data_IF_482241509946
#
_entry.id   IF_482241509946
#
_cell.length_a   1.000
_cell.length_b   1.000
_cell.length_c   1.000
_cell.angle_alpha   90.00
_cell.angle_beta   90.00
_cell.angle_gamma   90.00
#
_symmetry.space_group_name_H-M   'P 1'
#
loop_
_entity.id
_entity.type
_entity.pdbx_description
1 polymer ?
#
# COMPACT_ATOMS: atom_id res chain seq x y z
N UNK A 1 -23.88 26.46 -4.70
CA UNK A 1 -24.05 26.52 -3.27
C UNK A 1 -24.17 25.40 -2.46
N UNK A 2 -23.43 24.73 -1.45
CA UNK A 2 -23.82 23.46 -0.73
C UNK A 2 -25.11 23.80 -0.04
N UNK A 3 -25.55 22.73 0.09
CA UNK A 3 -27.08 22.34 0.63
C UNK A 3 -26.82 21.34 1.82
N UNK A 4 -27.25 20.91 3.32
CA UNK A 4 -27.40 19.93 4.27
C UNK A 4 -28.94 19.55 3.36
N UNK A 5 -29.22 18.24 2.94
CA UNK A 5 -30.31 17.68 1.94
C UNK A 5 -29.99 15.85 3.25
N UNK A 6 -29.57 15.92 4.17
CA UNK A 6 -29.25 14.56 4.98
C UNK A 6 -30.78 14.33 5.56
N UNK A 7 -31.72 15.01 6.30
CA UNK A 7 -32.83 14.84 6.20
C UNK A 7 -34.35 14.53 5.09
N UNK A 8 -33.76 15.43 4.09
CA UNK A 8 -34.48 14.82 2.69
C UNK A 8 -33.56 13.38 1.85
N UNK A 9 -32.76 12.91 2.47
CA UNK A 9 -32.63 12.03 1.90
C UNK A 9 -32.87 10.36 2.78
N UNK A 10 -32.59 10.60 4.03
CA UNK A 10 -33.46 9.97 5.14
C UNK A 10 -34.78 9.30 4.50
N UNK A 11 -35.63 10.55 4.54
CA UNK A 11 -37.08 10.87 3.62
C UNK A 11 -37.06 9.72 2.68
N UNK A 12 -36.46 9.77 1.73
CA UNK A 12 -36.86 9.04 0.36
C UNK A 12 -36.00 7.77 0.18
N UNK A 13 -35.10 7.34 1.68
CA UNK A 13 -34.79 6.05 1.56
C UNK A 13 -35.59 4.94 2.16
N UNK A 14 -36.68 6.12 3.27
CA UNK A 14 -38.08 5.39 3.99
C UNK A 14 -39.14 4.92 2.75
N UNK A 15 -39.26 6.36 2.13
CA UNK A 15 -40.29 5.46 0.66
C UNK A 15 -39.95 4.36 -0.61
N UNK A 16 -38.49 4.40 -0.44
CA UNK A 16 -38.26 3.41 -1.68
C UNK A 16 -37.31 2.66 -0.73
N UNK A 17 -37.27 1.48 -0.14
CA UNK A 17 -36.54 0.49 0.34
C UNK A 17 -35.90 -0.21 -0.39
N UNK A 18 -34.59 -0.48 -0.06
CA UNK A 18 -33.56 -1.98 -0.53
C UNK A 18 -34.30 -3.17 -0.45
N UNK A 19 -34.86 -3.81 -1.05
CA UNK A 19 -35.25 -5.26 -0.73
C UNK A 19 -34.05 -6.35 -1.03
N UNK A 20 -32.76 -5.60 -0.74
CA UNK A 20 -31.78 -6.78 -0.43
C UNK A 20 -31.73 -7.26 0.62
N UNK A 21 -31.68 -8.49 0.96
CA UNK A 21 -30.63 -8.99 1.98
C UNK A 21 -29.11 -9.03 1.96
N UNK A 22 -28.59 -8.42 3.07
CA UNK A 22 -27.48 -8.45 3.56
C UNK A 22 -26.49 -9.53 3.09
N UNK A 23 -25.26 -9.23 2.05
CA UNK A 23 -24.70 -10.44 2.11
C UNK A 23 -24.00 -10.98 3.62
N UNK A 24 -23.74 -12.17 3.84
CA UNK A 24 -23.67 -12.31 5.32
C UNK A 24 -22.36 -12.54 5.95
N UNK A 25 -22.11 -11.28 6.49
CA UNK A 25 -21.54 -11.38 7.67
C UNK A 25 -20.80 -12.81 8.42
N UNK A 26 -19.41 -13.09 8.25
CA UNK A 26 -18.85 -14.33 9.06
C UNK A 26 -19.23 -14.10 10.18
N UNK A 27 -20.10 -14.77 10.89
CA UNK A 27 -20.83 -14.94 12.42
C UNK A 27 -21.48 -13.43 12.55
N UNK A 28 -22.21 -13.24 12.06
CA UNK A 28 -22.96 -12.01 12.10
C UNK A 28 -22.24 -10.50 12.33
N UNK A 29 -20.47 -10.88 12.30
CA UNK A 29 -20.02 -9.56 12.28
C UNK A 29 -20.10 -9.03 10.76
N UNK A 30 -20.02 -7.81 10.58
CA UNK A 30 -20.21 -7.14 9.19
C UNK A 30 -18.74 -7.32 8.68
N UNK A 31 -18.49 -7.26 7.56
CA UNK A 31 -17.15 -7.89 6.57
C UNK A 31 -15.76 -6.95 7.06
N UNK A 32 -16.73 -5.59 7.18
CA UNK A 32 -15.83 -4.44 7.58
C UNK A 32 -15.41 -4.31 9.10
N UNK A 33 -15.67 -5.02 10.00
CA UNK A 33 -15.56 -5.31 11.16
C UNK A 33 -14.95 -6.72 11.48
N UNK A 34 -14.80 -7.60 10.67
CA UNK A 34 -14.35 -9.33 10.75
C UNK A 34 -12.92 -9.23 10.73
N UNK A 35 -12.25 -9.44 12.40
CA UNK A 35 -11.05 -9.64 11.87
C UNK A 35 -10.50 -10.68 10.52
N UNK A 36 -9.24 -10.12 10.45
CA UNK A 36 -8.91 -10.73 8.86
C UNK A 36 -7.39 -11.27 9.64
N UNK A 37 -6.69 -12.43 9.07
CA UNK A 37 -5.99 -13.25 9.62
C UNK A 37 -4.05 -12.11 9.05
N UNK A 38 -3.24 -12.29 10.16
CA UNK A 38 -2.72 -11.36 9.51
C UNK A 38 -1.48 -11.83 8.07
N UNK A 39 -1.89 -10.84 7.42
CA UNK A 39 -0.84 -11.09 5.73
C UNK A 39 0.96 -11.04 6.09
N UNK A 40 1.64 -11.61 5.93
CA UNK A 40 2.93 -11.53 6.41
C UNK A 40 3.19 -11.57 5.05
N UNK A 41 4.50 -10.67 4.47
CA UNK A 41 4.33 -11.41 2.86
C UNK A 41 5.94 -12.01 3.10
N UNK A 42 6.84 -12.39 2.02
CA UNK A 42 7.51 -13.26 2.05
C UNK A 42 9.12 -12.00 1.27
N UNK A 43 10.21 -12.37 1.63
CA UNK A 43 11.18 -11.32 1.19
C UNK A 43 11.36 -11.23 -0.22
N UNK A 44 11.14 -12.33 -0.87
CA UNK A 44 11.18 -13.03 -2.30
C UNK A 44 9.88 -11.80 -3.32
N UNK A 45 9.28 -11.34 -2.30
CA UNK A 45 8.03 -10.28 -2.78
C UNK A 45 8.56 -9.32 -3.28
N UNK A 46 9.75 -8.90 -2.68
CA UNK A 46 10.08 -7.52 -2.95
C UNK A 46 11.37 -7.59 -3.57
N UNK A 47 11.65 -8.57 -4.75
CA UNK A 47 13.02 -8.22 -5.50
C UNK A 47 12.78 -7.12 -6.34
N UNK A 48 14.18 -6.40 -6.55
CA UNK A 48 14.19 -5.37 -6.92
C UNK A 48 14.89 -5.46 -8.60
N UNK A 49 15.46 -6.86 -8.81
CA UNK A 49 16.46 -7.33 -9.60
C UNK A 49 15.56 -7.52 -10.90
N UNK A 50 16.30 -7.29 -12.17
CA UNK A 50 15.75 -6.99 -13.77
C UNK A 50 17.07 -7.75 -15.08
N UNK A 51 16.17 -8.47 -15.27
CA UNK A 51 17.42 -9.40 -16.84
C UNK A 51 17.99 -10.42 -15.90
N UNK A 52 18.75 -10.94 -16.94
CA UNK A 52 19.74 -12.21 -16.56
C UNK A 52 21.29 -11.57 -15.50
N UNK A 53 20.90 -10.73 -15.62
CA UNK A 53 22.67 -9.91 -14.72
C UNK A 53 22.21 -9.44 -13.55
N UNK A 54 21.21 -9.63 -12.87
CA UNK A 54 20.15 -9.06 -11.78
C UNK A 54 20.30 -7.57 -11.30
N UNK A 55 20.36 -6.83 -12.20
CA UNK A 55 20.39 -4.98 -11.59
C UNK A 55 19.45 -5.11 -11.30
N UNK A 56 19.64 -4.16 -9.67
CA UNK A 56 18.33 -3.66 -9.24
C UNK A 56 17.93 -2.50 -10.10
N UNK A 57 16.42 -2.70 -10.28
CA UNK A 57 15.99 -1.43 -11.21
C UNK A 57 14.88 -0.69 -10.00
N UNK A 58 14.85 -0.07 -9.25
CA UNK A 58 13.83 1.20 -9.35
C UNK A 58 13.74 2.58 -9.69
N UNK A 59 12.79 2.74 -10.49
CA UNK A 59 12.71 3.96 -11.03
C UNK A 59 11.13 4.25 -11.35
N UNK A 60 11.03 5.66 -10.87
CA UNK A 60 9.65 6.09 -10.96
C UNK A 60 10.05 6.43 -12.28
N UNK A 61 7.97 7.06 -12.63
CA UNK A 61 7.82 7.56 -14.02
C UNK A 61 7.01 8.15 -14.10
N UNK A 62 6.91 9.60 -13.56
CA UNK A 62 6.36 10.50 -12.46
C UNK A 62 5.09 9.92 -11.71
N UNK A 63 3.87 10.20 -11.31
CA UNK A 63 3.70 9.43 -10.23
C UNK A 63 2.21 8.49 -10.03
N UNK A 64 2.63 7.85 -10.96
CA UNK A 64 1.44 6.89 -11.90
C UNK A 64 1.55 5.57 -11.85
N UNK A 65 3.69 5.63 -11.84
CA UNK A 65 4.49 4.82 -11.95
C UNK A 65 5.30 4.27 -11.39
N UNK A 66 5.88 3.02 -10.78
CA UNK A 66 7.24 2.93 -10.14
C UNK A 66 7.80 1.82 -10.96
N UNK A 67 9.03 1.78 -11.67
CA UNK A 67 9.48 0.56 -12.14
C UNK A 67 10.48 -0.41 -10.77
N UNK A 68 9.85 -1.47 -10.98
CA UNK A 68 10.56 -2.37 -9.12
C UNK A 68 10.84 -3.79 -10.25
N UNK A 69 11.96 -3.97 -10.34
CA UNK A 69 12.52 -5.38 -10.87
C UNK A 69 12.04 -5.49 -11.93
N UNK A 70 11.60 -6.65 -12.12
CA UNK A 70 10.97 -7.07 -13.69
C UNK A 70 9.26 -6.56 -13.67
N UNK A 71 8.62 -6.27 -12.67
CA UNK A 71 7.76 -5.56 -12.61
C UNK A 71 7.36 -3.99 -13.10
N UNK A 72 6.17 -3.68 -13.15
CA UNK A 72 5.67 -2.39 -13.12
C UNK A 72 4.72 -2.16 -11.73
N UNK A 73 4.98 -1.49 -11.06
CA UNK A 73 3.30 -1.24 -10.23
C UNK A 73 2.66 0.18 -10.40
N UNK A 74 1.13 -0.09 -10.97
CA UNK A 74 0.42 1.42 -10.95
C UNK A 74 0.25 1.47 -9.74
N UNK A 75 0.28 3.06 -9.61
CA UNK A 75 0.45 4.11 -8.58
C UNK A 75 -0.59 4.99 -9.05
N UNK A 76 -1.45 4.56 -10.34
CA UNK A 76 -2.59 5.81 -10.66
C UNK A 76 -3.80 5.72 -9.63
N UNK A 77 -4.07 4.72 -9.14
CA UNK A 77 -5.04 5.68 -8.11
C UNK A 77 -5.04 5.95 -6.65
N UNK A 78 -3.59 5.81 -6.50
CA UNK A 78 -3.07 6.47 -4.75
C UNK A 78 -2.75 8.19 -5.65
N UNK A 79 -4.11 8.54 -6.05
CA UNK A 79 -4.23 10.14 -5.97
C UNK A 79 -4.11 11.12 -5.08
N UNK A 80 -3.21 10.68 -3.99
CA UNK A 80 -2.67 11.58 -3.01
C UNK A 80 -1.65 11.77 -2.96
N UNK A 81 -0.78 11.20 -4.25
CA UNK A 81 0.66 11.26 -4.03
C UNK A 81 0.77 12.41 -4.82
N UNK A 82 1.85 13.69 -4.84
CA UNK A 82 1.57 14.81 -5.52
C UNK A 82 3.31 15.14 -5.92
N UNK A 83 4.05 13.86 -5.92
CA UNK A 83 5.53 14.39 -6.08
C UNK A 83 6.64 13.49 -6.37
N UNK A 84 7.05 13.50 -7.33
CA UNK A 84 7.93 12.15 -7.69
C UNK A 84 8.91 11.29 -7.03
N UNK A 85 9.30 12.39 -6.02
CA UNK A 85 10.02 11.62 -4.98
C UNK A 85 9.35 11.03 -3.49
N UNK A 86 8.22 11.17 -3.96
CA UNK A 86 7.54 10.24 -3.08
C UNK A 86 7.62 9.00 -3.66
N UNK A 87 6.82 8.57 -4.80
CA UNK A 87 6.78 7.85 -5.61
C UNK A 87 8.71 6.56 -6.00
N UNK A 88 9.86 8.02 -5.60
CA UNK A 88 10.68 7.22 -5.27
C UNK A 88 10.95 6.89 -3.83
N UNK A 89 10.67 7.45 -3.03
CA UNK A 89 10.99 7.16 -1.61
C UNK A 89 10.15 5.86 -1.22
N UNK A 90 8.99 5.20 -2.66
CA UNK A 90 7.85 4.12 -1.88
C UNK A 90 8.69 3.07 -3.11
N UNK A 91 9.94 3.77 -3.36
CA UNK A 91 10.84 2.32 -4.30
C UNK A 91 11.76 1.97 -3.27
N UNK A 92 12.39 3.01 -2.83
CA UNK A 92 13.91 2.97 -1.81
C UNK A 92 12.78 2.10 -0.50
N UNK A 93 11.41 2.26 0.15
CA UNK A 93 11.11 1.84 1.16
C UNK A 93 10.80 0.21 1.22
N UNK A 94 10.52 -0.05 -0.55
CA UNK A 94 10.09 -1.49 -1.13
C UNK A 94 11.58 -2.32 -0.89
N UNK A 95 12.53 -1.83 -1.41
CA UNK A 95 13.98 -2.36 -1.04
C UNK A 95 14.40 -2.38 0.17
N UNK A 96 13.82 -1.52 1.10
CA UNK A 96 14.13 -2.07 2.69
C UNK A 96 13.20 -2.58 3.09
N UNK A 97 11.70 -2.78 2.65
CA UNK A 97 11.07 -3.91 3.05
C UNK A 97 11.34 -5.18 2.70
N UNK A 98 11.80 -5.88 1.60
CA UNK A 98 12.43 -6.47 1.33
C UNK A 98 13.84 -7.19 1.99
N UNK A 99 14.47 -6.59 3.03
CA UNK A 99 15.72 -6.49 3.92
C UNK A 99 14.69 -7.02 5.55
N UNK A 100 13.29 -6.67 5.81
CA UNK A 100 12.75 -6.48 6.74
C UNK A 100 11.65 -7.43 6.94
N UNK A 101 11.27 -7.99 5.44
CA UNK A 101 10.45 -9.23 5.43
C UNK A 101 10.82 -11.05 5.92
N UNK A 102 10.01 -11.65 6.63
CA UNK A 102 10.44 -12.85 6.75
C UNK A 102 9.29 -13.61 6.61
N UNK A 103 8.33 -13.23 6.00
CA UNK A 103 7.16 -14.49 6.15
C UNK A 103 6.21 -14.94 7.02
N UNK A 104 6.57 -13.93 8.01
CA UNK A 104 6.08 -14.33 9.55
C UNK A 104 5.57 -13.12 10.08
N UNK A 105 6.24 -11.67 10.10
CA UNK A 105 5.96 -10.34 10.67
C UNK A 105 4.73 -10.19 9.57
N UNK A 106 4.12 -9.75 10.12
CA UNK A 106 2.68 -8.58 9.40
C UNK A 106 3.09 -7.41 8.54
N UNK A 107 2.40 -7.39 7.40
CA UNK A 107 3.04 -6.19 6.36
C UNK A 107 2.88 -5.20 7.62
N UNK A 108 1.50 -4.66 8.21
CA UNK A 108 1.51 -3.73 9.08
C UNK A 108 2.91 -3.05 9.93
N UNK A 109 3.25 -3.97 10.55
CA UNK A 109 4.67 -4.23 11.67
C UNK A 109 5.87 -3.68 10.58
N UNK A 110 6.07 -4.59 9.74
CA UNK A 110 6.79 -4.14 8.81
C UNK A 110 7.22 -2.82 7.64
N UNK A 111 5.42 -2.19 7.59
CA UNK A 111 5.57 -0.68 7.30
C UNK A 111 6.15 0.38 8.31
N UNK A 112 5.42 -0.06 9.77
CA UNK A 112 5.51 0.77 10.45
C UNK A 112 7.06 0.64 11.35
N UNK A 113 7.67 -0.41 11.03
CA UNK A 113 9.15 -0.40 11.15
C UNK A 113 9.99 0.59 10.15
N UNK A 114 9.87 0.63 9.09
CA UNK A 114 10.41 1.16 7.37
C UNK A 114 10.08 2.78 8.23
N UNK A 115 8.75 2.60 8.37
CA UNK A 115 8.54 4.44 8.65
C UNK A 115 9.04 5.28 9.83
N UNK A 116 9.65 4.26 10.65
CA UNK A 116 9.98 4.44 12.24
C UNK A 116 11.50 4.91 12.01
N UNK A 117 12.42 3.98 11.18
CA UNK A 117 13.10 4.36 10.71
C UNK A 117 14.07 5.76 10.09
N UNK A 118 12.65 6.27 9.12
CA UNK A 118 12.75 7.18 8.50
C UNK A 118 13.05 8.35 9.28
N UNK A 119 12.14 7.79 10.30
CA UNK A 119 11.41 8.93 11.36
C UNK A 119 13.03 9.48 12.34
N UNK A 120 13.27 8.21 12.69
CA UNK A 120 14.54 8.47 13.45
C UNK A 120 15.78 8.62 12.47
N UNK A 121 16.39 7.98 11.67
CA UNK A 121 17.24 8.94 10.91
C UNK A 121 17.18 9.63 9.60
N UNK A 122 16.15 10.18 9.40
CA UNK A 122 15.35 10.55 8.11
C UNK A 122 15.88 9.84 6.90
N UNK A 123 15.56 10.28 6.13
CA UNK A 123 15.26 10.26 3.97
C UNK A 123 16.73 9.50 3.94
N UNK A 124 17.09 9.97 3.73
CA UNK A 124 18.69 9.86 3.39
C UNK A 124 19.34 8.85 3.66
N UNK A 125 18.90 8.57 5.18
CA UNK A 125 19.28 6.92 5.72
C UNK A 125 19.12 5.58 4.56
N UNK A 126 17.63 6.02 3.66
CA UNK A 126 17.13 5.17 2.52
C UNK A 126 17.93 5.04 1.03
N UNK A 127 17.33 6.39 0.93
CA UNK A 127 18.79 6.02 -0.47
C UNK A 127 19.34 7.70 -0.73
N UNK A 128 20.76 7.99 -0.80
CA UNK A 128 21.38 9.53 -0.75
C UNK A 128 21.04 10.14 -1.86
N UNK A 129 20.74 9.54 -2.91
CA UNK A 129 20.58 10.65 -4.12
C UNK A 129 19.72 9.13 -5.03
N UNK A 130 18.58 9.88 -6.01
CA UNK A 130 18.07 10.98 -5.77
C UNK A 130 17.09 11.61 -4.62
N UNK A 131 17.20 12.75 -4.22
CA UNK A 131 15.60 13.53 -3.09
C UNK A 131 14.49 12.62 -3.54
N UNK A 132 14.33 12.88 -1.87
CA UNK A 132 12.87 11.73 -1.64
C UNK A 132 11.88 12.43 -0.48
N UNK A 133 10.76 12.46 -0.59
CA UNK A 133 9.93 12.83 0.08
C UNK A 133 9.00 11.77 0.76
N UNK A 134 8.68 12.17 2.35
CA UNK A 134 7.88 11.02 3.45
C UNK A 134 6.44 11.16 2.85
N UNK A 135 6.52 9.45 2.65
CA UNK A 135 5.09 8.99 2.24
C UNK A 135 3.71 8.53 3.20
N UNK A 136 3.03 8.37 3.38
CA UNK A 136 2.22 7.96 4.13
C UNK A 136 2.49 6.12 4.97
N UNK A 137 1.77 5.87 5.94
CA UNK A 137 1.83 3.73 5.77
C UNK A 137 1.08 3.62 4.61
N UNK A 138 -0.65 4.14 4.70
CA UNK A 138 -1.51 3.88 3.73
C UNK A 138 -0.84 3.54 2.37
N UNK A 139 0.13 4.73 1.45
CA UNK A 139 0.85 4.89 0.40
C UNK A 139 1.66 3.39 0.28
N UNK A 140 2.77 3.15 1.08
CA UNK A 140 3.34 2.25 1.47
C UNK A 140 2.92 0.58 1.44
N UNK A 141 1.61 0.90 1.90
CA UNK A 141 0.70 -0.55 2.15
C UNK A 141 0.31 -0.95 1.04
N UNK A 142 -0.35 0.29 0.55
CA UNK A 142 -0.81 0.06 -1.17
C UNK A 142 0.08 -0.39 -2.13
N UNK A 143 1.33 0.47 -2.36
CA UNK A 143 2.00 -0.13 -3.18
C UNK A 143 2.60 -1.80 -3.12
N UNK A 144 2.68 -2.13 -1.53
CA UNK A 144 2.86 -3.49 -1.30
C UNK A 144 1.88 -4.59 -2.11
N UNK A 145 0.42 -4.14 -2.06
CA UNK A 145 -0.11 -4.62 -2.25
C UNK A 145 -0.67 -4.51 -3.93
N UNK A 146 0.36 -4.09 -4.75
CA UNK A 146 0.33 -3.67 -6.23
C UNK A 146 1.58 -4.28 -6.62
N UNK A 147 2.50 -4.81 -5.89
CA UNK A 147 3.64 -5.85 -6.39
C UNK A 147 2.60 -6.75 -6.77
N UNK A 148 3.61 -7.75 -7.99
CA UNK A 148 2.47 -8.76 -9.39
C UNK A 148 3.73 -9.70 -8.26
N UNK A 149 4.97 -9.66 -7.85
CA UNK A 149 5.50 -10.73 -7.19
C UNK A 149 4.89 -11.19 -5.66
N UNK A 150 4.23 -10.42 -5.03
CA UNK A 150 3.57 -10.65 -3.78
C UNK A 150 3.26 -11.72 -3.26
N UNK A 151 3.66 -12.55 -2.65
CA UNK A 151 4.00 -14.05 -1.80
C UNK A 151 3.36 -13.42 -0.19
N UNK A 152 2.04 -13.63 0.18
CA UNK A 152 1.63 -13.79 1.32
C UNK A 152 1.52 -14.91 1.85
N UNK A 153 2.11 -15.03 3.34
CA UNK A 153 1.55 -16.38 4.39
C UNK A 153 0.21 -15.94 5.35
N UNK A 154 -0.79 -16.28 5.12
CA UNK A 154 -1.70 -16.10 6.38
C UNK A 154 -1.63 -16.74 7.37
N UNK A 155 -1.22 -15.99 8.88
CA UNK A 155 -0.88 -16.80 9.71
C UNK A 155 -2.25 -16.16 10.81
#
# INVERSE_FOLDING_TARGET
RVREVGERARAIARELPTRRSPEASTGGVPLALAERPARCPSAASFDARRGSRGKETVRARGLRELAFGEGTLDLGALEQLVDESQVRAIGALLRRLGRLADGRTPLRVLVGRALAEVDARGLYHLDPRPELARVRALDLGAAVNRLRSLEITRN
#
